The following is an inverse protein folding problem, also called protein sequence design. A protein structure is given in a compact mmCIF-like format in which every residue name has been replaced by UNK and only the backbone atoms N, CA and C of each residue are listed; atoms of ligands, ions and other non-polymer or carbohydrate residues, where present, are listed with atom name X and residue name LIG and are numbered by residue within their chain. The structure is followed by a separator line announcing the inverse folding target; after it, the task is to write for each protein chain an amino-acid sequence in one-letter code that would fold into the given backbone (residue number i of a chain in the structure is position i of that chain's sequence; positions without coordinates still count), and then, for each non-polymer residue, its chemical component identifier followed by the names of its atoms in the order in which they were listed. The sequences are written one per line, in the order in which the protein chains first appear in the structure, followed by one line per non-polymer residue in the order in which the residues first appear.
data_IF_692678402917
#
_entry.id   IF_692678402917
#
_cell.length_a   1.000
_cell.length_b   1.000
_cell.length_c   1.000
_cell.angle_alpha   90.00
_cell.angle_beta   90.00
_cell.angle_gamma   90.00
#
_symmetry.space_group_name_H-M   'P 1'
#
loop_
_entity.id
_entity.type
_entity.pdbx_description
1 polymer ?
#
# COMPACT_ATOMS: atom_id res chain seq x y z
N UNK A 1 19.33 -48.49 42.28
CA UNK A 1 18.44 -48.09 40.95
C UNK A 1 18.38 -46.84 40.57
N UNK A 2 18.64 -46.01 41.95
CA UNK A 2 18.77 -44.61 42.04
C UNK A 2 19.71 -43.54 41.16
N UNK A 3 20.57 -44.32 40.21
CA UNK A 3 21.71 -43.24 39.62
C UNK A 3 20.73 -43.07 38.23
N UNK A 4 20.00 -44.25 37.55
CA UNK A 4 18.95 -44.14 36.30
C UNK A 4 17.78 -43.43 36.71
N UNK A 5 17.23 -43.12 37.53
CA UNK A 5 16.12 -42.15 37.54
C UNK A 5 16.66 -40.82 37.73
N UNK A 6 18.23 -40.33 38.06
CA UNK A 6 18.65 -38.78 38.05
C UNK A 6 18.94 -38.73 36.39
N UNK A 7 19.68 -39.36 35.55
CA UNK A 7 19.63 -39.12 34.14
C UNK A 7 18.13 -39.03 33.31
N UNK A 8 17.61 -40.16 33.93
CA UNK A 8 16.05 -39.90 32.86
C UNK A 8 15.68 -38.23 33.22
N UNK A 9 15.35 -38.10 34.60
CA UNK A 9 15.21 -36.34 34.72
C UNK A 9 15.71 -35.35 34.17
N UNK A 10 17.06 -35.42 34.32
CA UNK A 10 17.71 -34.35 33.66
C UNK A 10 17.42 -34.72 32.00
N UNK A 11 16.98 -35.89 31.24
CA UNK A 11 16.91 -35.87 29.73
C UNK A 11 15.80 -35.11 29.75
N UNK A 12 14.27 -35.35 30.72
CA UNK A 12 13.08 -35.10 30.15
C UNK A 12 12.86 -32.95 30.67
N UNK A 13 13.76 -32.67 31.40
CA UNK A 13 13.93 -31.31 31.67
C UNK A 13 14.67 -30.51 30.31
N UNK A 14 15.99 -31.26 29.78
CA UNK A 14 16.62 -31.00 28.37
C UNK A 14 15.34 -31.11 27.44
N UNK A 15 14.91 -31.88 27.33
CA UNK A 15 13.45 -31.72 25.98
C UNK A 15 13.11 -30.87 26.35
N UNK A 16 12.27 -30.72 27.73
CA UNK A 16 11.39 -29.37 27.61
C UNK A 16 12.48 -28.25 27.93
N UNK A 17 13.00 -27.88 27.92
CA UNK A 17 14.04 -26.34 27.62
C UNK A 17 14.23 -26.16 26.23
N UNK A 18 14.21 -27.30 25.38
CA UNK A 18 14.18 -27.33 23.66
C UNK A 18 13.17 -26.68 23.25
N UNK A 19 11.94 -27.70 23.90
CA UNK A 19 10.43 -27.41 23.20
C UNK A 19 10.30 -25.92 23.54
N UNK A 20 10.53 -25.30 24.80
CA UNK A 20 10.46 -23.75 25.30
C UNK A 20 10.84 -23.07 24.13
N UNK A 21 12.33 -23.26 23.84
CA UNK A 21 12.96 -22.72 23.25
C UNK A 21 12.74 -22.44 21.30
N UNK A 22 12.34 -23.93 21.27
CA UNK A 22 11.45 -23.54 19.78
C UNK A 22 10.27 -23.14 19.69
N UNK A 23 9.44 -23.04 21.25
CA UNK A 23 7.73 -22.56 21.02
C UNK A 23 8.28 -21.00 20.97
N UNK A 24 9.47 -20.50 21.53
CA UNK A 24 9.71 -18.75 21.30
C UNK A 24 9.96 -18.21 20.13
N UNK A 25 11.14 -19.27 19.59
CA UNK A 25 11.38 -19.13 18.22
C UNK A 25 10.32 -18.89 17.27
N UNK A 26 9.33 -20.00 17.11
CA UNK A 26 7.87 -19.70 16.51
C UNK A 26 7.21 -18.71 16.09
N UNK A 27 7.07 -18.55 17.80
CA UNK A 27 5.93 -16.88 18.36
C UNK A 27 7.09 -16.28 17.50
N UNK A 28 8.32 -15.74 17.71
CA UNK A 28 8.99 -14.30 17.06
C UNK A 28 9.15 -14.66 15.40
N UNK A 29 8.67 -15.90 14.80
CA UNK A 29 8.53 -15.89 13.29
C UNK A 29 7.27 -15.60 13.04
N UNK A 30 6.46 -16.09 13.67
CA UNK A 30 4.89 -15.58 13.37
C UNK A 30 4.69 -13.97 13.82
N UNK A 31 5.45 -13.17 14.17
CA UNK A 31 5.28 -12.06 14.46
C UNK A 31 5.70 -10.94 13.45
N UNK A 32 6.97 -11.81 13.46
CA UNK A 32 7.21 -10.87 11.86
C UNK A 32 6.98 -11.32 10.72
N UNK A 33 6.31 -12.37 10.77
CA UNK A 33 5.24 -12.37 9.58
C UNK A 33 4.59 -11.62 8.86
N UNK A 34 3.93 -11.25 10.68
CA UNK A 34 2.92 -10.36 10.58
C UNK A 34 2.98 -8.91 10.19
N UNK A 35 4.28 -8.33 11.22
CA UNK A 35 4.84 -6.85 10.65
C UNK A 35 5.29 -7.13 9.42
N UNK A 36 5.81 -7.58 8.07
CA UNK A 36 6.64 -7.91 6.75
C UNK A 36 5.05 -7.83 6.68
N UNK A 37 3.81 -8.70 6.69
CA UNK A 37 2.80 -8.35 5.43
C UNK A 37 1.99 -7.18 5.87
N UNK A 38 1.96 -6.41 6.62
CA UNK A 38 1.53 -5.28 7.19
C UNK A 38 2.45 -4.13 6.34
N UNK A 39 3.79 -3.90 6.73
CA UNK A 39 5.03 -3.38 6.10
C UNK A 39 4.45 -3.33 4.39
N UNK A 40 4.23 -4.67 3.58
CA UNK A 40 3.78 -4.49 2.43
C UNK A 40 2.86 -4.19 2.02
N UNK A 41 1.69 -4.11 3.08
CA UNK A 41 0.19 -3.14 2.73
C UNK A 41 0.55 -1.69 2.83
N UNK A 42 0.93 -1.03 3.49
CA UNK A 42 1.75 0.10 3.98
C UNK A 42 2.35 0.51 3.12
N UNK A 43 3.36 0.04 2.25
CA UNK A 43 4.46 0.26 0.96
C UNK A 43 3.80 0.51 -0.30
N UNK A 44 2.69 -0.84 -0.47
CA UNK A 44 1.74 -0.62 -1.40
C UNK A 44 1.34 0.34 -1.96
N UNK A 45 0.06 1.20 -0.66
CA UNK A 45 -0.43 2.55 -0.27
C UNK A 45 0.43 3.53 -0.92
N UNK A 46 1.72 3.42 -0.01
CA UNK A 46 2.49 4.64 -0.36
C UNK A 46 3.06 5.23 -2.15
N UNK A 47 3.14 3.75 -2.16
CA UNK A 47 3.75 3.29 -3.90
C UNK A 47 2.51 3.30 -4.79
N UNK A 48 1.52 3.55 -4.68
CA UNK A 48 0.54 3.69 -5.54
C UNK A 48 0.20 5.10 -5.61
N UNK A 49 -0.27 5.77 -4.40
CA UNK A 49 -0.60 7.11 -3.93
C UNK A 49 0.61 8.30 -5.00
N UNK A 50 2.16 7.91 -4.71
CA UNK A 50 2.79 8.18 -5.35
C UNK A 50 3.10 8.21 -6.92
N UNK A 51 2.48 6.82 -7.18
CA UNK A 51 2.57 6.64 -8.75
C UNK A 51 1.25 7.82 -9.36
N UNK A 52 0.00 7.69 -8.70
CA UNK A 52 -0.59 8.02 -9.12
C UNK A 52 -0.14 10.11 -9.19
N UNK A 53 0.17 10.38 -8.42
CA UNK A 53 0.46 11.68 -8.36
C UNK A 53 1.74 11.90 -9.48
N UNK A 54 2.95 11.10 -9.79
CA UNK A 54 3.65 11.43 -10.69
C UNK A 54 2.77 11.33 -12.08
N UNK A 55 2.03 10.49 -12.25
CA UNK A 55 1.09 10.51 -12.95
C UNK A 55 0.78 11.20 -13.69
N UNK A 56 -0.49 12.20 -13.02
CA UNK A 56 -0.95 13.30 -13.24
C UNK A 56 -0.35 14.62 -13.07
N UNK A 57 1.04 14.75 -12.38
CA UNK A 57 1.86 15.54 -12.54
C UNK A 57 2.87 15.64 -14.19
N UNK A 58 3.07 14.14 -14.57
CA UNK A 58 3.56 13.78 -15.48
C UNK A 58 3.08 14.29 -16.83
N UNK A 59 1.60 13.85 -17.00
CA UNK A 59 0.42 14.48 -18.17
C UNK A 59 0.16 15.73 -18.16
N UNK A 60 -0.01 16.33 -17.06
CA UNK A 60 -0.24 17.89 -16.81
C UNK A 60 0.99 18.79 -17.72
N UNK A 61 2.21 18.04 -17.59
CA UNK A 61 3.49 18.51 -17.98
C UNK A 61 3.94 17.90 -19.61
N UNK A 62 3.34 17.15 -19.93
CA UNK A 62 3.18 16.17 -21.34
C UNK A 62 2.62 17.27 -22.29
N UNK A 63 1.52 18.02 -21.62
CA UNK A 63 0.42 18.90 -22.20
C UNK A 63 -0.53 17.67 -23.20
N UNK A 64 -2.13 18.71 -23.56
CA UNK A 64 -2.80 18.42 -24.68
C UNK A 64 -2.75 16.95 -25.37
N UNK A 65 -4.06 16.41 -25.28
CA UNK A 65 -3.89 14.88 -25.92
C UNK A 65 -2.64 13.53 -25.44
N UNK A 66 -2.43 13.70 -24.03
CA UNK A 66 -1.26 13.43 -23.45
C UNK A 66 -2.52 11.47 -22.67
N UNK A 67 -2.08 10.51 -22.80
CA UNK A 67 -2.43 9.63 -21.96
C UNK A 67 -1.79 8.52 -21.43
N UNK A 68 -2.18 8.34 -20.15
CA UNK A 68 -1.03 7.28 -19.28
C UNK A 68 -2.43 6.16 -18.58
N UNK A 69 -1.84 5.21 -18.96
CA UNK A 69 -3.01 4.05 -18.66
C UNK A 69 -2.07 3.45 -16.89
N UNK A 70 -2.50 3.30 -15.74
CA UNK A 70 -2.23 2.72 -14.15
C UNK A 70 -3.23 1.76 -13.92
N UNK A 71 -2.49 0.51 -13.21
CA UNK A 71 -3.63 -0.24 -12.82
C UNK A 71 -3.38 0.18 -11.28
N UNK A 72 -4.50 0.74 -10.39
CA UNK A 72 -4.83 0.28 -8.98
C UNK A 72 -5.16 -0.57 -8.60
N UNK A 73 -3.91 -0.89 -7.72
CA UNK A 73 -4.39 -2.08 -6.51
C UNK A 73 -4.80 -1.67 -4.95
N UNK A 74 -5.51 -0.17 -4.70
CA UNK A 74 -6.11 0.15 -3.76
C UNK A 74 -7.26 1.36 -4.23
N UNK A 75 -7.92 1.57 -3.22
CA UNK A 75 -9.05 2.90 -3.42
C UNK A 75 -7.67 3.89 -3.10
N UNK A 76 -8.31 5.11 -3.87
CA UNK A 76 -7.91 6.53 -3.94
C UNK A 76 -8.57 7.62 -3.71
N UNK A 77 -8.44 8.40 -2.87
CA UNK A 77 -9.23 9.28 -2.75
C UNK A 77 -8.19 10.67 -3.22
N UNK A 78 -8.90 11.25 -4.51
CA UNK A 78 -7.97 12.95 -4.77
C UNK A 78 -8.95 13.78 -4.23
N UNK A 79 -8.68 14.84 -4.03
CA UNK A 79 -8.41 16.18 -3.61
C UNK A 79 -7.51 17.15 -4.23
N UNK A 80 -8.07 17.63 -5.67
CA UNK A 80 -7.47 18.55 -6.28
C UNK A 80 -7.81 20.03 -5.68
N UNK A 81 -8.83 20.20 -5.06
CA UNK A 81 -8.46 21.72 -4.26
C UNK A 81 -7.21 22.14 -3.04
N UNK A 82 -7.03 20.98 -2.98
CA UNK A 82 -6.10 20.93 -1.56
C UNK A 82 -5.17 20.29 -2.36
N UNK A 83 -4.41 20.13 -3.89
CA UNK A 83 -4.05 19.48 -4.39
C UNK A 83 -3.25 18.17 -3.55
N UNK A 84 -4.00 17.24 -2.56
CA UNK A 84 -3.62 16.24 -2.13
C UNK A 84 -4.47 14.56 -2.85
N UNK A 85 -3.69 13.48 -2.73
CA UNK A 85 -3.98 12.54 -2.98
C UNK A 85 -3.66 11.39 -1.67
N UNK A 86 -5.07 11.04 -1.15
CA UNK A 86 -5.26 10.15 -0.04
C UNK A 86 -5.66 8.18 -0.24
N UNK A 87 -4.51 7.97 0.28
CA UNK A 87 -4.74 6.10 0.26
C UNK A 87 -4.64 6.22 1.92
N UNK A 88 -5.00 4.53 1.99
CA UNK A 88 -5.78 4.10 3.14
C UNK A 88 -4.02 4.42 4.24
N UNK A 89 -2.79 4.32 3.88
CA UNK A 89 -1.79 4.35 4.97
C UNK A 89 -0.48 5.59 4.03
N UNK A 90 -1.33 6.81 3.57
CA UNK A 90 -0.34 7.27 2.77
C UNK A 90 -1.19 8.45 2.05
N UNK A 91 -0.42 10.10 2.07
CA UNK A 91 -0.71 11.22 1.48
C UNK A 91 0.09 11.53 0.40
N UNK A 92 -0.28 11.82 -0.64
CA UNK A 92 1.01 12.84 -1.98
C UNK A 92 0.24 13.47 -1.96
N UNK A 93 1.20 14.69 -3.14
CA UNK A 93 1.06 16.09 -3.19
C UNK A 93 0.73 16.15 -4.73
N UNK A 94 0.31 16.88 -5.36
CA UNK A 94 -0.05 17.44 -6.97
C UNK A 94 0.26 18.55 -7.12
N UNK A 95 0.82 18.81 -8.12
CA UNK A 95 1.65 20.24 -8.99
C UNK A 95 -0.05 21.04 -9.59
N UNK A 96 -0.96 20.39 -9.36
CA UNK A 96 -2.21 20.90 -10.28
C UNK A 96 -3.47 20.66 -9.38
N UNK A 97 -4.29 21.47 -9.60
CA UNK A 97 -6.35 21.69 -9.22
C UNK A 97 -6.74 21.30 -10.25
N UNK A 98 -6.87 21.36 -11.54
CA UNK A 98 -7.37 20.76 -12.91
C UNK A 98 -7.14 19.30 -12.56
N UNK A 99 -7.80 18.72 -12.25
CA UNK A 99 -8.06 17.12 -12.17
C UNK A 99 -9.36 17.04 -11.76
N UNK A 100 -9.87 16.07 -12.69
CA UNK A 100 -11.35 15.82 -12.72
C UNK A 100 -11.71 14.11 -13.11
N UNK A 101 -12.68 13.26 -12.50
CA UNK A 101 -13.17 12.42 -12.41
C UNK A 101 -14.11 12.41 -13.86
N UNK A 102 -14.49 11.43 -14.91
CA UNK A 102 -15.70 11.61 -15.94
C UNK A 102 -16.42 11.59 -15.31
N UNK A 103 -16.96 11.32 -13.96
CA UNK A 103 -18.53 11.44 -13.06
C UNK A 103 -18.32 12.92 -12.51
N UNK A 104 -17.64 13.79 -12.05
CA UNK A 104 -17.49 14.76 -11.49
C UNK A 104 -16.73 16.16 -11.83
N UNK A 105 -17.31 17.00 -10.97
CA UNK A 105 -17.12 18.74 -11.81
C UNK A 105 -15.40 18.69 -11.47
N UNK A 106 -14.78 19.21 -12.38
CA UNK A 106 -13.23 19.94 -12.06
C UNK A 106 -13.12 20.31 -10.76
N UNK A 107 -12.05 19.96 -10.05
CA UNK A 107 -11.84 20.67 -8.71
C UNK A 107 -12.73 19.59 -7.57
N UNK A 108 -13.46 18.80 -7.72
CA UNK A 108 -14.16 18.36 -6.55
C UNK A 108 -13.13 17.23 -5.89
N UNK A 109 -13.58 16.88 -4.51
CA UNK A 109 -12.93 15.61 -4.12
C UNK A 109 -13.50 14.21 -4.96
N UNK A 110 -13.32 13.20 -5.06
CA UNK A 110 -13.46 12.00 -5.82
C UNK A 110 -12.42 10.46 -5.32
N UNK A 111 -13.12 9.71 -5.15
CA UNK A 111 -12.52 8.36 -4.96
C UNK A 111 -12.33 7.26 -6.47
N UNK A 112 -11.15 6.74 -6.63
CA UNK A 112 -10.95 5.67 -7.53
C UNK A 112 -10.91 4.46 -7.38
N UNK A 113 -11.38 3.92 -7.59
CA UNK A 113 -11.97 2.33 -7.16
C UNK A 113 -10.42 1.51 -7.82
N UNK A 114 -10.16 0.46 -6.69
CA UNK A 114 -9.41 -0.43 -7.64
C UNK A 114 -9.28 -0.68 -9.12
N UNK A 115 -8.14 -1.46 -9.68
CA UNK A 115 -8.70 -1.45 -11.41
C UNK A 115 -7.87 -0.48 -12.24
N UNK A 116 -7.92 -0.60 -13.62
CA UNK A 116 -7.29 0.29 -14.61
C UNK A 116 -8.12 1.29 -14.31
N UNK A 117 -7.16 2.55 -14.57
CA UNK A 117 -7.41 3.54 -15.05
C UNK A 117 -7.20 4.36 -16.06
N UNK A 118 -7.25 4.84 -16.87
CA UNK A 118 -6.37 6.00 -17.97
C UNK A 118 -6.59 7.77 -17.60
N UNK A 119 -5.94 8.12 -17.64
CA UNK A 119 -5.39 9.33 -17.47
C UNK A 119 -5.31 9.89 -18.83
N UNK A 120 -5.71 11.28 -19.08
CA UNK A 120 -6.05 11.99 -20.31
C UNK A 120 -5.68 13.65 -20.03
N UNK A 121 -4.87 14.26 -20.90
CA UNK A 121 -4.74 15.62 -20.85
C UNK A 121 -5.72 16.12 -21.77
N UNK A 122 -6.99 17.00 -21.01
CA UNK A 122 -7.86 17.54 -22.10
C UNK A 122 -7.90 18.76 -21.99
N UNK A 123 -7.81 19.85 -22.77
CA UNK A 123 -7.86 21.51 -22.49
C UNK A 123 -7.05 21.71 -21.15
N UNK A 124 -5.81 20.83 -20.90
CA UNK A 124 -5.08 21.44 -19.46
C UNK A 124 -5.27 21.00 -18.61
N UNK A 125 -6.97 20.20 -18.25
CA UNK A 125 -7.59 19.29 -17.46
C UNK A 125 -6.63 17.85 -17.71
N UNK A 126 -6.34 17.21 -16.52
CA UNK A 126 -6.06 15.99 -16.51
C UNK A 126 -7.96 14.90 -15.67
N UNK A 127 -7.94 14.67 -17.18
CA UNK A 127 -9.55 13.63 -16.35
C UNK A 127 -8.63 12.50 -16.26
N UNK A 128 -9.81 11.65 -16.04
CA UNK A 128 -9.54 10.17 -15.27
C UNK A 128 -10.46 9.57 -15.33
N UNK A 129 -10.37 8.06 -15.91
CA UNK A 129 -11.60 7.57 -16.34
C UNK A 129 -11.02 6.40 -15.75
N UNK A 130 -12.09 5.58 -15.65
CA UNK A 130 -11.93 4.23 -15.16
C UNK A 130 -12.34 3.21 -16.31
N UNK A 131 -12.02 1.96 -16.89
CA UNK A 131 -12.37 1.14 -17.57
C UNK A 131 -13.10 0.12 -16.77
#
# INVERSE_FOLDING_TARGET
MAKKGQASMEAMIAIGVLFVIFFVMFMFYNQKNIDLNNTEIELTAKSECFKLSLAINNIFSLGENSQITLNLKNNITVEPEQKRIESESAVCTIITNQVSDQSVLTGQRFTLLEGDITLSNDDNIVVIQHE
#
